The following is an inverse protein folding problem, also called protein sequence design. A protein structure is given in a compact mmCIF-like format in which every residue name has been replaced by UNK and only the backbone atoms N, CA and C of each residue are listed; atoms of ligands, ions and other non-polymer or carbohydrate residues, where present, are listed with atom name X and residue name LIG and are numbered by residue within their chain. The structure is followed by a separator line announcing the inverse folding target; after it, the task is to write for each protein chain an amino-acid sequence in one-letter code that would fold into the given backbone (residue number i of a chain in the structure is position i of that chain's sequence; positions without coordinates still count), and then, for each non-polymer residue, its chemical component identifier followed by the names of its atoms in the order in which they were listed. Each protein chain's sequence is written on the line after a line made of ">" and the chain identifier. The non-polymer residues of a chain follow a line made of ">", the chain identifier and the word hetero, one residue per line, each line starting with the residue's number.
data_IF_786170887272
#
_entry.id   IF_786170887272
#
_cell.length_a   1.000
_cell.length_b   1.000
_cell.length_c   1.000
_cell.angle_alpha   90.00
_cell.angle_beta   90.00
_cell.angle_gamma   90.00
#
_symmetry.space_group_name_H-M   'P 1'
#
loop_
_entity.id
_entity.type
_entity.pdbx_description
1 polymer ?
#
# COMPACT_ATOMS: atom_id res chain seq x y z
N UNK A 1 -4.59 -28.44 -5.35
CA UNK A 1 -4.15 -27.77 -4.90
C UNK A 1 -3.76 -25.92 -5.70
N UNK A 2 -3.55 -26.05 -7.05
CA UNK A 2 -3.48 -24.90 -7.95
C UNK A 2 -4.61 -24.56 -8.23
N UNK A 3 -6.08 -24.98 -8.06
CA UNK A 3 -7.75 -23.78 -8.88
C UNK A 3 -7.80 -23.10 -7.77
N UNK A 4 -7.12 -22.70 -6.79
CA UNK A 4 -7.60 -21.48 -6.08
C UNK A 4 -6.82 -20.16 -5.77
N UNK A 5 -5.57 -20.20 -6.29
CA UNK A 5 -5.29 -18.77 -6.78
C UNK A 5 -5.11 -18.05 -7.77
N UNK A 6 -4.99 -17.16 -7.40
CA UNK A 6 -4.96 -15.93 -8.41
C UNK A 6 -3.78 -15.94 -9.40
N UNK A 7 -4.11 -15.46 -10.45
CA UNK A 7 -2.70 -15.42 -11.44
C UNK A 7 -1.52 -14.79 -10.86
N UNK A 8 -1.88 -13.76 -10.13
CA UNK A 8 -0.40 -13.16 -9.42
C UNK A 8 0.59 -14.07 -8.59
N UNK A 9 -0.46 -14.54 -7.75
CA UNK A 9 -0.10 -15.76 -6.94
C UNK A 9 0.63 -17.23 -6.98
N UNK A 10 0.10 -17.31 -8.72
CA UNK A 10 0.57 -18.51 -9.02
C UNK A 10 2.02 -18.83 -9.97
N UNK A 11 2.12 -16.94 -10.25
CA UNK A 11 3.28 -16.23 -11.31
C UNK A 11 4.40 -16.26 -10.17
N UNK A 12 4.02 -15.99 -9.09
CA UNK A 12 5.24 -15.78 -7.90
C UNK A 12 5.28 -17.03 -7.52
N UNK A 13 4.48 -18.08 -7.26
CA UNK A 13 4.65 -19.78 -6.58
C UNK A 13 5.81 -20.35 -7.29
N UNK A 14 5.79 -20.05 -8.86
CA UNK A 14 6.62 -20.70 -9.42
C UNK A 14 8.06 -20.11 -9.52
N UNK A 15 8.44 -19.48 -9.12
CA UNK A 15 9.42 -18.40 -8.89
C UNK A 15 10.30 -18.19 -8.01
N UNK A 16 9.68 -18.79 -6.98
CA UNK A 16 10.11 -19.00 -5.44
C UNK A 16 10.75 -19.96 -5.03
N UNK A 17 11.39 -19.52 -3.98
CA UNK A 17 11.73 -21.01 -3.31
C UNK A 17 11.03 -21.92 -2.26
N UNK A 18 11.32 -22.62 -1.85
CA UNK A 18 10.10 -22.88 -0.37
C UNK A 18 10.92 -21.86 0.42
N UNK A 19 12.53 -21.82 0.91
CA UNK A 19 12.97 -20.56 1.84
C UNK A 19 12.36 -19.54 1.67
N UNK A 20 12.08 -18.74 0.69
CA UNK A 20 11.97 -17.88 0.30
C UNK A 20 10.30 -17.67 0.50
N UNK A 21 9.15 -18.29 0.12
CA UNK A 21 7.88 -18.45 0.48
C UNK A 21 8.23 -18.81 2.10
N UNK A 22 8.50 -19.10 2.75
CA UNK A 22 8.52 -19.62 4.30
C UNK A 22 8.85 -18.45 5.08
N UNK A 23 10.53 -17.57 4.34
CA UNK A 23 10.95 -16.19 5.22
C UNK A 23 9.58 -15.39 4.89
N UNK A 24 8.87 -15.01 3.60
CA UNK A 24 7.72 -14.10 3.18
C UNK A 24 6.07 -14.88 4.30
N UNK A 25 5.96 -15.93 4.44
CA UNK A 25 4.93 -16.47 5.35
C UNK A 25 5.25 -16.06 6.90
N UNK A 26 6.44 -15.92 7.20
CA UNK A 26 7.13 -15.77 8.60
C UNK A 26 6.89 -13.88 8.83
N UNK A 27 6.86 -13.13 7.93
CA UNK A 27 7.04 -11.86 8.32
C UNK A 27 5.14 -11.08 9.33
N UNK A 28 5.77 -10.46 10.16
CA UNK A 28 4.52 -9.79 11.28
C UNK A 28 3.23 -9.06 10.73
N UNK A 29 2.46 -9.23 11.06
CA UNK A 29 0.73 -8.36 10.48
C UNK A 29 1.33 -6.67 10.82
N UNK A 30 2.58 -6.58 11.87
CA UNK A 30 2.51 -5.27 12.59
C UNK A 30 4.14 -5.43 13.07
N UNK A 31 4.51 -4.66 12.71
CA UNK A 31 6.19 -3.91 13.64
C UNK A 31 6.50 -2.89 14.27
N UNK A 32 6.59 -2.63 15.44
CA UNK A 32 7.21 -1.51 15.78
C UNK A 32 8.74 -0.90 15.19
N UNK A 33 8.91 0.03 14.34
CA UNK A 33 10.50 -0.06 13.61
C UNK A 33 11.34 0.97 14.45
N UNK A 34 10.72 1.55 15.46
CA UNK A 34 11.52 2.39 16.73
C UNK A 34 10.42 2.99 17.37
N UNK A 35 10.58 3.62 18.40
CA UNK A 35 9.91 3.97 19.46
C UNK A 35 8.89 4.86 19.09
N UNK A 36 7.34 4.56 19.05
CA UNK A 36 6.52 4.82 18.92
C UNK A 36 5.94 5.60 17.38
N UNK A 37 6.77 4.43 16.18
CA UNK A 37 6.52 4.30 15.32
C UNK A 37 5.86 2.61 14.33
N UNK A 38 4.89 2.77 14.59
CA UNK A 38 4.19 1.14 14.01
C UNK A 38 4.10 1.27 12.39
N UNK A 39 4.79 0.33 11.88
CA UNK A 39 4.13 -0.16 10.61
C UNK A 39 3.30 -1.32 10.59
N UNK A 40 2.51 -1.47 9.65
CA UNK A 40 1.76 -3.04 9.03
C UNK A 40 1.30 -2.49 7.10
N UNK A 41 0.77 -3.43 7.19
CA UNK A 41 0.24 -3.59 5.27
C UNK A 41 -0.82 -2.49 5.34
N UNK A 42 -1.90 -3.06 5.92
CA UNK A 42 -3.06 -2.68 5.66
C UNK A 42 -3.71 -1.85 6.93
N UNK A 43 -4.49 -2.66 7.68
CA UNK A 43 -5.01 -1.98 9.38
C UNK A 43 -4.13 -3.15 10.17
N UNK A 44 -4.20 -2.31 11.68
CA UNK A 44 -3.18 -3.26 12.65
C UNK A 44 -4.14 -4.37 12.91
N UNK A 45 -5.50 -4.65 12.60
CA UNK A 45 -6.04 -5.69 13.07
C UNK A 45 -6.59 -6.46 11.57
N UNK A 46 -6.34 -5.76 9.95
CA UNK A 46 -6.62 -7.11 8.70
C UNK A 46 -5.31 -6.46 7.60
N UNK A 47 -4.93 -7.27 7.14
CA UNK A 47 -4.11 -6.95 6.10
C UNK A 47 -4.69 -6.85 4.64
N UNK A 48 -5.98 -6.70 4.34
CA UNK A 48 -6.72 -6.37 3.55
C UNK A 48 -7.84 -5.50 3.01
N UNK A 49 -7.61 -4.90 4.41
CA UNK A 49 -9.09 -3.75 4.41
C UNK A 49 -8.55 -2.52 4.68
N UNK A 50 -8.62 -1.30 3.57
CA UNK A 50 -8.13 0.18 3.75
C UNK A 50 -8.37 0.85 5.02
N UNK A 51 -6.84 1.49 5.22
CA UNK A 51 -6.89 2.30 6.77
C UNK A 51 -7.72 3.81 5.90
N UNK A 52 -7.01 4.34 5.02
CA UNK A 52 -7.26 5.33 5.09
C UNK A 52 -8.46 6.03 4.34
N UNK A 53 -8.66 4.97 3.16
CA UNK A 53 -9.71 4.68 2.22
C UNK A 53 -11.43 4.29 2.17
N UNK A 54 -12.08 4.94 1.72
CA UNK A 54 -13.41 4.03 1.62
C UNK A 54 -13.91 3.94 0.33
N UNK A 55 -14.70 3.54 -0.38
CA UNK A 55 -15.29 3.02 -1.47
C UNK A 55 -16.49 3.41 -2.01
N UNK A 56 -15.89 4.37 -2.51
CA UNK A 56 -17.56 5.41 -3.36
C UNK A 56 -17.32 5.50 -5.03
N UNK A 57 -18.89 4.82 -5.20
CA UNK A 57 -18.93 4.94 -6.93
C UNK A 57 -17.42 4.06 -7.63
N UNK A 58 -17.34 2.87 -7.21
CA UNK A 58 -16.58 2.29 -7.63
C UNK A 58 -14.63 2.31 -7.51
N UNK A 59 -14.46 3.53 -6.29
CA UNK A 59 -13.23 4.11 -6.16
C UNK A 59 -12.88 4.36 -4.89
N UNK A 60 -11.36 4.27 -5.02
CA UNK A 60 -10.91 4.71 -3.51
C UNK A 60 -10.74 5.99 -3.30
N UNK A 61 -11.65 6.73 -2.10
CA UNK A 61 -11.55 8.15 -2.13
C UNK A 61 -11.17 8.26 -0.31
N UNK A 62 -10.58 9.47 0.16
CA UNK A 62 -10.21 9.32 1.62
C UNK A 62 -11.79 9.45 2.50
N UNK A 63 -10.82 8.22 3.56
CA UNK A 63 -12.00 7.94 4.39
C UNK A 63 -12.34 9.30 5.35
N UNK A 64 -13.58 9.71 5.72
CA UNK A 64 -14.03 10.27 7.05
C UNK A 64 -13.15 10.04 8.03
N UNK A 65 -12.40 11.15 8.68
CA UNK A 65 -11.63 10.87 9.98
C UNK A 65 -11.97 10.42 10.97
N UNK A 66 -13.23 9.98 11.24
CA UNK A 66 -13.72 9.52 12.33
C UNK A 66 -13.67 8.02 12.12
N UNK A 67 -13.98 7.78 10.84
CA UNK A 67 -13.46 5.87 10.30
C UNK A 67 -12.10 5.84 10.59
N UNK A 68 -11.22 6.61 9.67
CA UNK A 68 -9.84 6.56 9.91
C UNK A 68 -9.56 6.44 11.65
N UNK A 69 -9.78 7.40 12.48
CA UNK A 69 -9.35 6.70 13.70
C UNK A 69 -9.85 5.94 14.02
N UNK A 70 -11.15 5.27 14.02
CA UNK A 70 -12.00 4.06 14.46
C UNK A 70 -10.95 2.56 14.24
N UNK A 71 -10.28 2.95 12.69
CA UNK A 71 -9.71 2.15 12.36
C UNK A 71 -8.52 1.67 13.18
N UNK A 72 -8.10 3.14 13.57
CA UNK A 72 -6.34 2.83 14.29
C UNK A 72 -6.82 2.62 16.15
N UNK A 73 -7.93 2.21 16.73
CA UNK A 73 -8.23 2.31 17.79
C UNK A 73 -7.55 1.46 18.61
N UNK A 74 -6.94 0.26 17.86
CA UNK A 74 -6.34 -0.85 18.83
C UNK A 74 -5.21 -0.65 19.01
N UNK A 75 -4.24 0.31 18.53
CA UNK A 75 -2.88 0.74 18.84
C UNK A 75 -2.40 1.13 19.90
N UNK A 76 -1.08 1.09 20.40
CA UNK A 76 -0.70 1.62 21.59
C UNK A 76 -1.26 3.16 21.25
N UNK A 77 -1.38 3.56 22.84
CA UNK A 77 -1.42 5.34 23.08
C UNK A 77 -0.60 5.86 22.94
N UNK A 78 1.37 5.13 22.90
CA UNK A 78 2.67 5.42 22.69
C UNK A 78 2.55 5.61 21.41
N UNK A 79 1.71 5.50 20.34
CA UNK A 79 2.02 5.46 18.86
C UNK A 79 2.06 6.74 18.19
N UNK A 80 2.64 7.64 18.06
CA UNK A 80 3.10 8.77 17.56
C UNK A 80 3.34 8.46 15.61
N UNK A 81 3.33 7.62 14.93
CA UNK A 81 3.55 7.87 14.01
C UNK A 81 3.13 6.31 13.31
N UNK A 82 2.31 6.09 12.12
CA UNK A 82 1.61 4.81 11.33
C UNK A 82 2.27 4.98 9.97
N UNK A 83 3.09 3.75 9.65
CA UNK A 83 3.10 3.72 8.63
C UNK A 83 2.71 2.58 8.08
N UNK A 84 1.51 2.92 6.33
CA UNK A 84 1.03 2.12 5.97
C UNK A 84 0.98 2.03 4.51
N UNK A 85 0.75 1.66 3.71
CA UNK A 85 0.22 0.88 2.41
C UNK A 85 -0.74 0.29 2.01
N UNK A 86 -1.29 -0.97 1.53
CA UNK A 86 -2.04 -1.52 0.62
C UNK A 86 -2.84 -0.22 -0.57
N UNK A 87 -3.74 0.81 -0.18
CA UNK A 87 -4.16 1.55 -1.23
C UNK A 87 -3.17 1.97 -2.54
N UNK A 88 -1.82 1.70 -2.28
CA UNK A 88 -0.93 2.38 -3.69
C UNK A 88 -1.25 3.39 -3.56
N UNK A 89 -1.90 4.73 -2.85
CA UNK A 89 -2.26 6.10 -3.18
C UNK A 89 -1.12 6.68 -1.97
N UNK A 90 -0.76 7.99 -2.26
CA UNK A 90 0.30 8.40 -1.14
C UNK A 90 -0.59 9.23 -0.01
N UNK A 91 -0.69 9.32 0.57
CA UNK A 91 -1.46 10.27 2.02
C UNK A 91 -0.51 10.24 3.40
N UNK A 92 -0.67 11.75 3.89
CA UNK A 92 -0.31 12.46 4.95
C UNK A 92 -1.52 12.96 5.95
N UNK A 93 -1.63 11.98 6.82
CA UNK A 93 -2.85 12.90 7.95
C UNK A 93 -2.43 13.03 9.07
N UNK A 94 -2.60 13.57 9.45
CA UNK A 94 -3.11 14.09 10.80
C UNK A 94 -3.60 13.90 11.55
N UNK A 95 -3.92 12.38 12.89
CA UNK A 95 -5.17 12.13 13.59
C UNK A 95 -5.07 12.97 14.68
N UNK A 96 -6.27 14.27 15.25
CA UNK A 96 -6.22 14.88 16.11
C UNK A 96 -6.06 13.96 17.63
N UNK A 97 -4.89 14.54 18.39
CA UNK A 97 -4.71 13.67 19.56
C UNK A 97 -3.80 12.17 19.26
N UNK A 98 -3.67 12.39 18.44
CA UNK A 98 -3.22 11.03 17.99
C UNK A 98 -2.39 11.01 16.70
N UNK A 99 -1.65 9.37 15.97
CA UNK A 99 -0.45 9.75 15.50
C UNK A 99 -0.83 10.46 13.77
N UNK A 100 0.90 10.41 13.29
CA UNK A 100 0.27 10.72 11.91
C UNK A 100 0.61 9.10 11.20
N UNK A 101 -0.54 9.47 10.19
CA UNK A 101 -0.62 8.51 8.94
C UNK A 101 -0.09 8.39 8.16
N UNK A 102 1.30 8.16 7.38
CA UNK A 102 2.01 8.22 6.29
C UNK A 102 1.80 7.04 5.25
N UNK A 103 1.21 7.23 3.69
CA UNK A 103 1.44 6.26 3.28
C UNK A 103 2.10 6.54 2.16
N UNK A 104 3.40 5.89 1.92
CA UNK A 104 4.28 6.53 0.88
C UNK A 104 4.03 6.35 -0.56
N UNK A 105 2.28 5.61 -0.98
CA UNK A 105 2.44 5.43 -2.29
C UNK A 105 3.04 4.34 -2.70
N UNK A 106 2.82 3.53 -3.86
CA UNK A 106 3.33 2.05 -4.43
C UNK A 106 4.90 2.50 -5.56
N UNK A 107 5.86 1.40 -4.76
CA UNK A 107 6.86 1.29 -5.81
C UNK A 107 6.56 0.91 -7.16
N UNK A 108 5.96 -0.06 -7.01
CA UNK A 108 5.31 -1.25 -8.57
C UNK A 108 4.17 -1.43 -8.85
N UNK A 109 3.35 -0.92 -8.14
CA UNK A 109 2.10 -0.87 -8.86
C UNK A 109 1.05 0.21 -8.61
N UNK A 110 1.05 1.28 -9.50
CA UNK A 110 0.42 2.55 -10.05
C UNK A 110 -0.87 2.35 -9.77
N UNK A 111 -1.38 1.12 -10.35
CA UNK A 111 -3.05 0.85 -10.42
C UNK A 111 -3.20 -0.02 -10.20
N UNK A 112 -4.44 -0.63 -9.49
CA UNK A 112 -4.68 -1.59 -9.49
C UNK A 112 -6.10 -2.00 -9.82
N UNK A 113 -7.03 -3.19 -10.32
CA UNK A 113 -8.70 -3.44 -9.44
C UNK A 113 -8.33 -4.79 -9.09
N UNK A 114 -9.93 -4.58 -8.29
CA UNK A 114 -10.01 -5.17 -7.40
C UNK A 114 -11.82 -5.27 -7.62
N UNK A 115 -11.72 -6.95 -7.20
CA UNK A 115 -13.54 -7.58 -8.11
C UNK A 115 -13.64 -7.71 -6.71
N UNK A 116 -13.29 -7.76 -5.68
CA UNK A 116 -13.78 -8.37 -4.58
C UNK A 116 -15.05 -6.95 -4.19
N UNK A 117 -16.60 -7.73 -3.81
CA UNK A 117 -17.37 -6.63 -3.39
C UNK A 117 -16.93 -5.98 -2.39
N UNK A 118 -17.31 -4.66 -2.61
CA UNK A 118 -17.51 -3.94 -3.36
C UNK A 118 -16.55 -3.53 -4.29
N UNK A 119 -16.55 -3.89 -5.60
CA UNK A 119 -15.45 -3.65 -6.88
C UNK A 119 -14.88 -2.47 -6.93
N UNK A 120 -13.73 -2.02 -6.74
CA UNK A 120 -13.53 -0.87 -6.97
C UNK A 120 -12.30 -0.61 -7.87
N UNK A 121 -11.31 0.51 -8.09
CA UNK A 121 -10.04 0.48 -8.53
C UNK A 121 -9.31 1.68 -7.95
N UNK A 122 -8.25 1.40 -7.47
CA UNK A 122 -7.18 2.26 -7.09
C UNK A 122 -6.27 3.11 -7.90
N UNK A 123 -5.97 4.53 -8.09
CA UNK A 123 -5.36 4.66 -9.37
C UNK A 123 -4.47 5.86 -8.96
N UNK A 124 -2.74 5.79 -9.02
CA UNK A 124 -2.11 7.08 -8.43
C UNK A 124 -2.44 7.97 -9.50
N UNK A 125 -2.21 7.74 -11.24
CA UNK A 125 -2.23 8.86 -12.18
C UNK A 125 -1.06 8.83 -13.03
N UNK A 126 -0.16 7.95 -12.39
CA UNK A 126 1.35 8.54 -13.17
C UNK A 126 1.59 7.04 -13.08
N UNK A 127 2.93 6.54 -13.97
CA UNK A 127 3.76 5.41 -14.06
C UNK A 127 4.89 5.30 -12.61
N UNK A 128 4.71 6.70 -12.27
CA UNK A 128 6.32 6.87 -11.26
C UNK A 128 6.05 5.94 -10.31
N UNK A 129 7.41 5.38 -9.80
CA UNK A 129 7.38 4.69 -8.54
C UNK A 129 7.37 5.77 -7.05
N UNK A 130 6.56 5.00 -6.46
CA UNK A 130 5.85 6.16 -5.39
C UNK A 130 6.89 5.65 -3.63
N UNK A 131 7.53 6.12 -2.77
CA UNK A 131 8.14 6.09 -1.70
C UNK A 131 8.21 7.07 -1.10
N UNK A 132 8.78 7.34 0.52
CA UNK A 132 8.77 8.03 1.34
C UNK A 132 10.13 8.12 2.42
N UNK A 133 10.13 9.59 2.53
CA UNK A 133 11.36 9.27 3.71
C UNK A 133 11.01 9.85 4.85
N UNK A 134 11.24 9.19 6.12
CA UNK A 134 10.33 9.84 7.51
C UNK A 134 11.96 9.88 8.37
N UNK A 135 12.01 11.40 8.43
CA UNK A 135 12.67 11.93 9.62
C UNK A 135 12.91 12.27 11.11
N UNK A 136 13.14 11.20 11.92
CA UNK A 136 12.40 11.66 12.90
C UNK A 136 12.77 12.47 13.82
N UNK A 137 12.02 13.56 14.22
CA UNK A 137 12.11 14.81 15.20
C UNK A 137 12.93 14.59 16.57
N UNK A 138 14.01 15.65 16.75
CA UNK A 138 14.47 15.63 17.39
C UNK A 138 13.57 16.08 19.33
N UNK A 139 13.76 16.58 20.09
CA UNK A 139 13.32 17.01 21.70
C UNK A 139 12.99 18.86 20.80
N UNK A 140 12.12 19.35 20.62
CA UNK A 140 11.29 20.48 20.03
C UNK A 140 11.68 20.59 18.35
N UNK A 141 11.59 19.41 17.67
CA UNK A 141 11.90 19.85 16.15
C UNK A 141 10.67 18.73 16.23
N UNK A 142 9.55 18.84 15.00
CA UNK A 142 8.78 17.92 14.26
C UNK A 142 9.42 17.11 13.42
N UNK A 143 8.86 15.88 13.22
CA UNK A 143 8.98 14.84 12.04
C UNK A 143 8.92 14.98 10.95
N UNK A 144 9.94 15.05 10.29
CA UNK A 144 9.49 15.49 8.81
C UNK A 144 9.51 14.07 7.23
N UNK A 145 8.54 14.51 6.82
CA UNK A 145 8.00 13.65 6.18
C UNK A 145 8.24 13.99 4.52
N UNK A 146 8.69 13.20 3.66
CA UNK A 146 8.74 13.43 1.99
C UNK A 146 8.07 12.24 1.24
N UNK A 147 7.56 12.86 0.59
CA UNK A 147 6.78 11.87 -0.38
C UNK A 147 7.20 12.30 -1.96
N UNK A 148 7.72 10.84 -2.56
CA UNK A 148 8.70 10.95 -3.54
C UNK A 148 8.26 10.44 -4.86
N UNK A 149 8.55 11.05 -6.06
CA UNK A 149 7.90 10.07 -7.05
C UNK A 149 9.13 10.14 -7.82
N UNK A 150 9.73 8.86 -8.28
CA UNK A 150 10.62 8.73 -8.78
C UNK A 150 10.70 8.08 -10.15
N UNK A 151 10.84 8.75 -11.41
CA UNK A 151 10.99 7.76 -12.88
C UNK A 151 11.57 6.93 -13.24
N UNK A 152 11.52 5.68 -14.07
CA UNK A 152 12.02 4.53 -14.06
C UNK A 152 11.63 3.92 -15.00
N UNK A 153 12.22 2.69 -15.53
CA UNK A 153 11.95 2.23 -17.56
C UNK A 153 10.42 1.42 -16.54
N UNK A 154 9.13 2.02 -16.79
CA UNK A 154 8.18 1.30 -15.96
C UNK A 154 7.63 0.30 -17.88
N UNK A 155 7.95 1.07 -18.89
CA UNK A 155 8.21 0.22 -20.01
C UNK A 155 8.65 -0.87 -20.31
N UNK A 156 9.71 -1.08 -19.60
CA UNK A 156 10.07 -2.39 -19.14
C UNK A 156 9.16 -3.30 -18.39
N UNK A 157 8.31 -3.01 -16.81
CA UNK A 157 7.98 -3.59 -16.33
C UNK A 157 6.94 -3.88 -16.79
N UNK A 158 6.12 -2.85 -17.82
CA UNK A 158 4.74 -3.47 -18.92
C UNK A 158 4.76 -4.56 -19.64
N UNK A 159 5.91 -4.48 -19.98
CA UNK A 159 6.00 -5.67 -21.34
C UNK A 159 6.29 -6.77 -20.56
N UNK A 160 6.81 -7.02 -19.43
CA UNK A 160 7.29 -8.00 -19.05
C UNK A 160 5.39 -8.85 -18.63
N UNK A 161 4.66 -7.59 -17.51
CA UNK A 161 3.27 -7.78 -17.65
C UNK A 161 2.90 -8.85 -19.22
N UNK A 162 2.81 -7.63 -19.69
CA UNK A 162 2.08 -8.22 -21.15
C UNK A 162 2.93 -9.98 -21.55
N UNK A 163 4.00 -9.92 -21.25
CA UNK A 163 4.88 -11.56 -21.45
C UNK A 163 4.34 -12.38 -20.63
N UNK A 164 3.73 -12.13 -19.99
CA UNK A 164 2.82 -12.99 -18.58
C UNK A 164 1.52 -12.88 -18.54
N UNK A 165 0.95 -12.52 -19.74
CA UNK A 165 -0.53 -12.97 -20.28
C UNK A 165 -0.94 -11.70 -18.97
N UNK A 166 -0.63 -10.20 -18.71
CA UNK A 166 -1.51 -9.57 -17.83
C UNK A 166 -1.76 -8.30 -18.13
N UNK A 167 -1.99 -8.28 -19.22
CA UNK A 167 -2.64 -6.34 -20.45
C UNK A 167 -3.07 -5.75 -19.17
N UNK A 168 -3.66 -6.33 -18.54
CA UNK A 168 -4.41 -5.14 -17.57
C UNK A 168 -3.22 -4.37 -16.99
N UNK A 169 -2.06 -5.25 -16.21
CA UNK A 169 -1.31 -4.62 -15.29
C UNK A 169 -0.18 -3.82 -16.19
N UNK A 170 -0.37 -4.39 -17.77
CA UNK A 170 1.13 -3.15 -18.44
C UNK A 170 -0.04 -2.26 -18.43
N UNK A 171 -1.32 -2.00 -18.92
CA UNK A 171 -2.10 -0.93 -19.18
C UNK A 171 -1.82 0.06 -17.06
N UNK A 172 -2.25 -0.41 -16.26
CA UNK A 172 -1.48 -0.22 -15.22
C UNK A 172 -0.33 0.45 -14.86
N UNK A 173 0.65 -0.22 -15.18
CA UNK A 173 1.77 0.01 -14.99
C UNK A 173 2.53 1.19 -15.93
N UNK A 174 1.72 1.72 -17.17
CA UNK A 174 2.04 2.49 -17.93
C UNK A 174 1.59 4.20 -17.44
N UNK A 175 0.48 3.84 -17.44
CA UNK A 175 -0.36 5.03 -16.87
C UNK A 175 -0.93 5.58 -15.96
N UNK A 176 -0.68 4.67 -14.69
CA UNK A 176 -1.00 4.72 -13.57
C UNK A 176 -2.70 4.83 -13.25
N UNK A 177 -3.53 4.44 -14.57
CA UNK A 177 -4.72 4.41 -14.75
C UNK A 177 -5.41 2.93 -14.80
N UNK A 178 -6.21 2.49 -14.59
CA UNK A 178 -7.19 1.06 -14.59
C UNK A 178 -7.92 1.36 -16.12
N UNK A 179 -7.54 0.58 -16.80
CA UNK A 179 -8.77 0.28 -18.46
C UNK A 179 -9.84 -0.38 -18.11
N UNK A 180 -10.97 1.43 -18.27
CA UNK A 180 -12.54 0.98 -18.15
C UNK A 180 -13.02 -0.01 -18.88
#
# INVERSE_FOLDING_TARGET
>A
ANEAMWPSDRYALERLTSAQREALFALPLTLEIAPGVTAFHARPDHDEKYLTDTIEDGRLVRAPLAAIKRRLAALDPGCRIVLCGHSHRSELIRIPDGPVVFNPGSIGCPAYGDDTPPAHVSEQGSPHARYGIVELGKPGRPDRFEAIAVDYDHEAAARQAEQAGRPEWAYALRTGFMSG
#
